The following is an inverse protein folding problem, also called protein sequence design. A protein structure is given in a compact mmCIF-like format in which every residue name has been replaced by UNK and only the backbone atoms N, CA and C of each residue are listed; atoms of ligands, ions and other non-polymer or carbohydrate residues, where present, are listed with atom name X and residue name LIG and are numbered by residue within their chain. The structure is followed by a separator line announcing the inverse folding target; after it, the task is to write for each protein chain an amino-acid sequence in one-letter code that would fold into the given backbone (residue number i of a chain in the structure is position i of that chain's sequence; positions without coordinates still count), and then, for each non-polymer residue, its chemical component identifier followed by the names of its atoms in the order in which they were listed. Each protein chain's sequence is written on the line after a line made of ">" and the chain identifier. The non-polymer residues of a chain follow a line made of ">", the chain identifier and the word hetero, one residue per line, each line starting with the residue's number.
data_IF_636999036501
#
_entry.id   IF_636999036501
#
_cell.length_a   1.000
_cell.length_b   1.000
_cell.length_c   1.000
_cell.angle_alpha   90.00
_cell.angle_beta   90.00
_cell.angle_gamma   90.00
#
_symmetry.space_group_name_H-M   'P 1'
#
loop_
_entity.id
_entity.type
_entity.pdbx_description
1 polymer ?
#
# COMPACT_ATOMS: atom_id res chain seq x y z
N UNK A 1 24.38 11.46 0.98
CA UNK A 1 23.83 11.82 2.71
C UNK A 1 22.92 12.05 2.80
N UNK A 2 22.20 13.33 2.46
CA UNK A 2 21.10 13.58 2.91
C UNK A 2 19.78 12.86 2.20
N UNK A 3 19.77 12.25 1.42
CA UNK A 3 18.73 11.59 0.89
C UNK A 3 18.56 10.28 2.00
N UNK A 4 19.56 10.06 2.21
CA UNK A 4 19.25 8.43 3.14
C UNK A 4 18.93 8.68 4.71
N UNK A 5 19.12 10.31 5.36
CA UNK A 5 19.22 10.85 6.67
C UNK A 5 17.53 11.06 6.35
N UNK A 6 16.83 11.34 5.34
CA UNK A 6 15.48 11.57 5.40
C UNK A 6 14.40 10.47 4.69
N UNK A 7 15.72 9.58 4.49
CA UNK A 7 14.35 7.99 4.60
C UNK A 7 14.66 7.49 5.47
N UNK A 8 15.83 7.35 5.90
CA UNK A 8 15.88 7.06 7.91
C UNK A 8 15.03 7.79 8.70
N UNK A 9 14.58 8.65 8.36
CA UNK A 9 13.69 9.34 9.14
C UNK A 9 12.20 8.96 8.42
N UNK A 10 11.96 8.90 7.24
CA UNK A 10 10.43 8.75 6.86
C UNK A 10 10.14 6.62 7.79
N UNK A 11 11.35 6.50 7.69
CA UNK A 11 11.31 4.47 8.54
C UNK A 11 11.48 4.51 9.91
N UNK A 12 11.43 5.74 10.36
CA UNK A 12 12.07 5.57 11.71
C UNK A 12 10.72 5.36 13.02
N UNK A 13 9.33 5.81 12.34
CA UNK A 13 8.06 5.12 13.20
C UNK A 13 8.12 3.80 13.42
N UNK A 14 8.14 2.91 14.35
CA UNK A 14 7.50 1.31 14.71
C UNK A 14 6.01 0.98 13.79
N UNK A 15 5.27 1.80 14.15
CA UNK A 15 4.18 2.48 13.87
C UNK A 15 3.21 2.82 13.38
N UNK A 16 2.33 3.16 12.40
CA UNK A 16 1.82 3.88 11.90
C UNK A 16 0.55 3.33 11.17
N UNK A 17 -0.73 3.83 11.68
CA UNK A 17 -2.30 3.76 10.95
C UNK A 17 -2.50 4.08 9.20
N UNK A 18 -1.10 4.71 8.73
CA UNK A 18 -0.81 5.00 7.19
C UNK A 18 -0.07 4.34 6.88
N UNK A 19 1.35 3.48 7.06
CA UNK A 19 2.08 2.38 6.47
C UNK A 19 1.36 1.29 6.06
N UNK A 20 1.59 0.56 4.99
CA UNK A 20 1.36 -0.42 4.34
C UNK A 20 1.71 -1.74 4.94
N UNK A 21 3.14 -1.83 5.70
CA UNK A 21 3.70 -3.08 5.60
C UNK A 21 3.38 -3.06 7.37
N UNK A 22 1.97 -2.53 7.80
CA UNK A 22 1.83 -2.61 8.95
C UNK A 22 2.74 -2.47 10.04
N UNK A 23 2.58 -2.76 11.44
CA UNK A 23 3.21 -2.59 12.58
C UNK A 23 4.75 -3.14 12.36
N UNK A 24 5.98 -2.79 11.68
CA UNK A 24 7.08 -2.83 11.46
C UNK A 24 8.10 -2.55 12.85
N UNK A 25 8.83 -3.36 13.66
CA UNK A 25 9.94 -3.23 14.66
C UNK A 25 11.01 -3.11 13.85
N UNK A 26 11.69 -1.78 13.61
CA UNK A 26 12.63 -1.90 12.57
C UNK A 26 13.81 -1.29 13.53
N UNK A 27 14.74 -2.18 13.88
CA UNK A 27 16.34 -1.68 14.81
C UNK A 27 17.07 -0.31 13.22
N UNK A 28 18.15 0.35 14.31
CA UNK A 28 18.37 0.77 13.69
C UNK A 28 19.85 0.75 12.25
N UNK A 29 20.04 -0.74 12.63
CA UNK A 29 20.72 -1.97 11.50
C UNK A 29 19.57 -1.96 10.49
N UNK A 30 18.51 -2.24 11.06
CA UNK A 30 17.56 -2.94 9.92
C UNK A 30 16.93 -1.67 9.01
N UNK A 31 16.83 -0.43 9.41
CA UNK A 31 16.64 0.26 8.75
C UNK A 31 17.75 1.03 7.61
N UNK A 32 18.95 1.04 8.28
CA UNK A 32 20.23 0.77 7.74
C UNK A 32 20.30 -0.24 5.96
N UNK A 33 19.27 -1.10 6.43
CA UNK A 33 19.54 -2.56 5.31
C UNK A 33 18.06 -2.04 4.00
N UNK A 34 17.29 -1.27 4.71
CA UNK A 34 16.32 -0.61 3.94
C UNK A 34 17.15 0.51 2.90
N UNK A 35 17.30 1.23 3.91
CA UNK A 35 18.30 2.25 3.09
C UNK A 35 19.32 1.97 1.89
N UNK A 36 20.46 0.85 2.00
CA UNK A 36 20.90 0.63 1.51
C UNK A 36 20.21 -0.71 0.11
N UNK A 37 19.07 -1.13 0.28
CA UNK A 37 18.41 -1.86 -0.77
C UNK A 37 18.39 -1.33 -1.71
N UNK A 38 19.22 -1.55 -2.90
CA UNK A 38 19.72 -1.04 -4.24
C UNK A 38 18.27 -1.80 -4.92
N UNK A 39 17.66 -2.71 -4.79
CA UNK A 39 16.37 -2.88 -5.08
C UNK A 39 15.31 -2.36 -5.37
N UNK A 40 15.30 -1.82 -4.03
CA UNK A 40 13.89 -0.71 -3.67
C UNK A 40 14.14 0.46 -4.53
N UNK A 41 13.53 1.67 -4.73
CA UNK A 41 13.70 2.77 -4.89
C UNK A 41 12.54 3.70 -4.08
N UNK A 42 12.61 4.98 -3.64
CA UNK A 42 11.82 5.69 -2.72
C UNK A 42 11.92 7.14 -3.31
N UNK A 43 10.36 7.40 -3.06
CA UNK A 43 10.37 8.50 -3.20
C UNK A 43 10.02 9.16 -1.88
N UNK A 44 10.59 10.29 -1.47
CA UNK A 44 10.48 11.01 0.50
C UNK A 44 9.22 12.05 -0.15
N UNK A 45 8.37 11.91 1.08
CA UNK A 45 7.32 12.66 0.75
C UNK A 45 7.54 13.75 1.97
N UNK A 46 7.10 14.75 1.45
CA UNK A 46 7.71 16.11 2.44
C UNK A 46 6.42 17.41 2.19
N UNK A 47 5.82 17.95 3.43
CA UNK A 47 5.01 18.79 3.42
C UNK A 47 5.39 19.75 4.51
N UNK A 48 5.65 21.12 3.27
CA UNK A 48 5.99 22.03 4.24
C UNK A 48 7.46 22.04 4.35
N UNK A 49 8.35 21.47 3.81
CA UNK A 49 9.62 20.99 4.13
C UNK A 49 10.27 20.17 5.20
N UNK A 50 8.99 19.18 5.53
CA UNK A 50 9.20 18.74 6.22
C UNK A 50 8.44 16.85 5.83
N UNK A 51 10.13 15.92 6.27
CA UNK A 51 9.87 14.48 5.60
C UNK A 51 8.85 14.14 6.66
N UNK A 52 7.26 13.25 6.06
CA UNK A 52 6.22 12.93 6.78
C UNK A 52 6.20 11.76 6.33
N UNK A 53 6.89 11.35 5.06
CA UNK A 53 7.18 9.25 5.32
C UNK A 53 7.80 9.26 3.80
N UNK A 54 7.76 8.35 3.57
CA UNK A 54 8.61 7.52 1.70
C UNK A 54 7.09 6.67 0.99
N UNK A 55 7.24 6.68 -0.07
CA UNK A 55 6.14 5.83 -1.20
C UNK A 55 7.48 5.25 -1.68
N UNK A 56 7.44 3.74 -1.66
CA UNK A 56 8.80 2.78 -1.85
C UNK A 56 8.24 1.78 -3.14
N UNK A 57 8.73 1.52 -3.54
CA UNK A 57 8.28 0.30 -4.90
C UNK A 57 9.77 -0.54 -5.07
N UNK A 58 9.11 -1.76 -5.20
CA UNK A 58 10.09 -2.80 -5.31
C UNK A 58 10.14 -3.83 -6.36
N UNK A 59 11.08 -4.25 -7.07
CA UNK A 59 10.34 -5.33 -8.07
C UNK A 59 9.75 -6.69 -7.59
N UNK A 60 8.46 -7.21 -7.72
CA UNK A 60 7.95 -8.78 -7.43
C UNK A 60 9.06 -9.81 -8.05
N UNK A 61 8.43 -11.04 -7.78
CA UNK A 61 8.62 -12.31 -8.21
C UNK A 61 8.51 -11.95 -10.18
N UNK A 62 7.96 -12.14 -10.40
CA UNK A 62 6.98 -11.61 -12.39
C UNK A 62 7.70 -10.50 -12.48
N UNK A 63 8.69 -10.97 -13.63
CA UNK A 63 9.19 -9.25 -14.60
C UNK A 63 7.73 -8.62 -14.82
N UNK A 64 8.31 -6.93 -14.44
CA UNK A 64 7.25 -5.88 -15.00
C UNK A 64 6.17 -6.09 -13.44
N UNK A 65 6.76 -6.41 -12.44
CA UNK A 65 5.61 -6.41 -11.61
C UNK A 65 6.20 -5.99 -10.51
N UNK A 66 5.57 -4.45 -9.66
CA UNK A 66 6.10 -4.41 -8.51
C UNK A 66 5.31 -4.24 -7.64
N UNK A 67 5.78 -3.98 -6.28
CA UNK A 67 5.33 -4.06 -4.84
C UNK A 67 5.69 -2.56 -4.53
N UNK A 68 4.16 -1.39 -4.25
CA UNK A 68 4.14 -0.65 -3.95
C UNK A 68 3.75 -0.40 -2.21
N UNK A 69 4.76 -0.02 -1.58
CA UNK A 69 4.68 0.48 0.01
C UNK A 69 4.42 2.09 0.28
N UNK A 70 3.64 2.37 1.34
CA UNK A 70 3.36 3.43 1.83
C UNK A 70 4.12 3.90 3.52
N UNK A 71 5.08 4.21 3.38
CA UNK A 71 5.61 4.61 4.82
C UNK A 71 5.46 5.92 5.77
N UNK A 72 4.98 6.30 6.65
CA UNK A 72 4.47 7.27 7.18
C UNK A 72 5.51 7.36 9.21
N UNK A 73 5.98 8.58 8.79
CA UNK A 73 6.41 9.29 10.10
C UNK A 73 5.72 10.05 10.73
N UNK A 74 4.81 10.46 10.17
CA UNK A 74 3.56 11.81 10.68
C UNK A 74 2.01 11.01 10.12
N UNK A 75 1.53 10.71 11.02
CA UNK A 75 0.23 9.97 10.23
C UNK A 75 -0.37 10.92 10.24
N UNK A 76 -0.34 12.05 10.97
CA UNK A 76 -1.54 13.77 10.93
C UNK A 76 -1.32 14.50 9.51
N UNK A 77 0.01 14.30 9.28
CA UNK A 77 0.12 14.78 7.74
C UNK A 77 0.06 13.80 6.40
N UNK A 78 -0.84 12.92 6.20
CA UNK A 78 -1.22 12.31 5.73
C UNK A 78 -2.91 12.11 5.62
N UNK A 79 -3.01 12.77 3.99
CA UNK A 79 -4.40 12.59 3.92
C UNK A 79 -4.77 12.18 2.60
N UNK A 80 -6.13 11.50 2.10
CA UNK A 80 -6.45 10.96 0.58
C UNK A 80 -5.59 11.59 -0.28
N UNK A 81 -5.56 12.82 -0.48
CA UNK A 81 -4.86 13.77 -1.42
C UNK A 81 -3.48 13.40 -1.56
N UNK A 82 -2.81 13.83 -0.44
CA UNK A 82 -1.64 13.51 -0.41
C UNK A 82 -0.77 11.96 -0.81
N UNK A 83 -1.78 11.44 -0.21
CA UNK A 83 -1.72 9.61 -1.02
C UNK A 83 -2.12 9.49 -2.39
N UNK A 84 -3.07 10.42 -2.86
CA UNK A 84 -3.24 10.34 -4.53
C UNK A 84 -1.45 11.11 -4.94
N UNK A 85 -1.01 12.30 -4.82
CA UNK A 85 -0.03 12.92 -5.42
C UNK A 85 0.77 12.11 -5.41
N UNK A 86 1.46 11.49 -3.96
CA UNK A 86 2.31 10.80 -3.49
C UNK A 86 2.63 8.89 -4.53
N UNK A 87 1.52 8.44 -4.53
CA UNK A 87 1.33 7.33 -5.39
C UNK A 87 0.98 7.54 -6.43
N UNK A 88 0.54 8.83 -7.10
CA UNK A 88 0.43 8.65 -8.60
C UNK A 88 1.88 9.29 -8.96
N UNK A 89 2.40 10.06 -8.31
CA UNK A 89 3.85 10.53 -8.65
C UNK A 89 4.73 9.31 -8.56
N UNK A 90 4.92 8.42 -7.99
CA UNK A 90 5.95 6.78 -7.97
C UNK A 90 5.06 6.14 -9.14
N UNK A 91 3.68 6.02 -9.51
CA UNK A 91 3.36 5.26 -10.72
C UNK A 91 3.85 5.85 -11.83
N UNK A 92 4.06 7.09 -11.97
CA UNK A 92 4.57 7.99 -13.39
C UNK A 92 5.79 7.63 -13.35
N UNK A 93 6.59 7.43 -12.45
CA UNK A 93 8.09 7.34 -12.27
C UNK A 93 8.26 6.16 -13.03
N UNK A 94 7.65 5.02 -12.48
CA UNK A 94 7.64 3.54 -12.73
C UNK A 94 7.30 2.97 -14.29
N UNK A 95 6.56 4.29 -14.62
CA UNK A 95 6.05 3.92 -16.13
C UNK A 95 6.91 4.90 -17.04
N UNK A 96 7.77 5.82 -16.64
CA UNK A 96 8.57 6.24 -17.54
C UNK A 96 9.98 5.62 -17.21
N UNK A 97 10.13 5.14 -16.38
CA UNK A 97 11.70 4.65 -15.91
C UNK A 97 11.88 3.29 -15.84
N UNK A 98 10.98 2.34 -15.97
CA UNK A 98 11.19 1.16 -15.86
C UNK A 98 10.34 0.23 -16.88
N UNK A 99 9.95 -1.25 -17.17
CA UNK A 99 9.16 -1.99 -18.08
C UNK A 99 8.41 -2.50 -17.06
N UNK A 100 7.26 -1.20 -16.58
CA UNK A 100 6.54 -2.21 -15.33
C UNK A 100 5.08 -1.82 -15.70
N UNK A 101 4.95 -2.99 -15.60
CA UNK A 101 3.36 -3.79 -16.08
C UNK A 101 1.90 -3.33 -15.20
N UNK A 102 2.62 -3.88 -13.58
CA UNK A 102 1.54 -3.81 -12.51
C UNK A 102 1.98 -3.50 -11.65
N UNK A 103 1.01 -2.75 -10.84
CA UNK A 103 1.68 -2.50 -9.10
C UNK A 103 0.72 -3.14 -8.16
N UNK A 104 1.06 -3.73 -7.08
CA UNK A 104 0.44 -4.07 -6.09
C UNK A 104 0.58 -3.09 -4.78
N UNK A 105 -0.33 -2.80 -4.40
CA UNK A 105 -0.84 -2.18 -2.77
C UNK A 105 -1.55 -3.42 -1.97
N UNK A 106 -0.97 -3.51 -1.10
CA UNK A 106 -1.63 -3.96 0.14
C UNK A 106 -2.24 -2.81 1.49
N UNK A 107 -3.17 -2.76 1.60
CA UNK A 107 -4.04 -1.54 2.19
C UNK A 107 -4.38 -1.97 3.76
N UNK A 108 -4.22 -2.28 4.52
CA UNK A 108 -4.97 -2.60 6.20
C UNK A 108 -6.29 -1.98 5.78
N UNK A 109 -7.38 -3.00 6.55
CA UNK A 109 -8.52 -2.23 6.61
C UNK A 109 -8.91 -1.36 7.80
N UNK A 110 -8.06 -1.12 8.73
CA UNK A 110 -7.44 0.02 9.61
C UNK A 110 -7.51 1.29 8.84
N UNK A 111 -6.63 1.49 8.07
CA UNK A 111 -5.97 2.65 7.03
C UNK A 111 -6.92 3.87 6.33
N UNK A 112 -7.52 4.35 7.20
CA UNK A 112 -9.28 4.71 6.49
C UNK A 112 -7.98 5.68 5.27
N UNK A 113 -7.38 6.41 6.01
CA UNK A 113 -6.36 7.43 4.45
C UNK A 113 -6.34 6.47 3.30
N UNK A 114 -5.65 5.07 3.49
CA UNK A 114 -5.46 4.62 1.70
C UNK A 114 -6.55 3.93 1.19
N UNK A 115 -7.79 3.99 2.18
CA UNK A 115 -9.02 3.26 2.25
C UNK A 115 -9.96 4.24 1.11
N UNK A 116 -9.97 5.94 1.49
CA UNK A 116 -10.46 6.72 0.94
C UNK A 116 -9.83 6.47 -0.17
N UNK A 117 -8.53 7.17 -0.48
CA UNK A 117 -7.30 7.11 -1.53
C UNK A 117 -8.34 5.90 -3.10
N UNK A 118 -8.26 4.47 -2.42
CA UNK A 118 -8.55 3.98 -3.07
C UNK A 118 -10.16 3.82 -3.78
N UNK A 119 -10.84 3.93 -2.74
CA UNK A 119 -12.43 4.83 -2.72
C UNK A 119 -12.31 5.83 -4.28
N UNK A 120 -12.02 6.72 -4.44
CA UNK A 120 -11.80 7.61 -5.10
C UNK A 120 -11.00 7.46 -6.16
N UNK A 121 -9.86 6.29 -6.40
CA UNK A 121 -9.16 5.95 -7.53
C UNK A 121 -9.39 4.74 -8.22
N UNK A 122 -10.32 4.74 -9.42
CA UNK A 122 -10.42 3.64 -10.35
C UNK A 122 -9.35 2.76 -10.38
N UNK A 123 -8.03 3.27 -10.84
CA UNK A 123 -7.04 2.90 -11.56
C UNK A 123 -6.39 1.48 -10.11
N UNK A 124 -6.55 1.44 -9.41
CA UNK A 124 -6.67 -0.13 -8.65
C UNK A 124 -7.76 -0.72 -8.34
N UNK A 125 -7.53 -2.08 -8.34
CA UNK A 125 -8.72 -2.90 -8.54
C UNK A 125 -8.43 -4.16 -7.59
N UNK A 126 -9.55 -4.02 -6.85
CA UNK A 126 -9.32 -4.99 -5.52
C UNK A 126 -9.47 -6.32 -6.13
N UNK A 127 -8.05 -7.15 -5.87
CA UNK A 127 -8.02 -8.28 -6.21
C UNK A 127 -8.47 -9.65 -5.02
N UNK A 128 -8.69 -9.06 -3.72
CA UNK A 128 -8.12 -10.18 -3.14
C UNK A 128 -8.13 -9.24 -1.34
N UNK A 129 -9.09 -10.36 -0.38
CA UNK A 129 -8.43 -9.71 1.53
C UNK A 129 -7.91 -10.43 1.89
N UNK A 130 -7.03 -10.89 2.52
CA UNK A 130 -5.95 -11.24 3.21
C UNK A 130 -6.92 -11.04 4.80
N UNK A 131 -7.31 -12.13 5.24
CA UNK A 131 -7.90 -12.28 6.81
C UNK A 131 -6.64 -12.52 7.50
N UNK A 132 -6.98 -11.67 9.19
CA UNK A 132 -5.89 -11.70 9.96
C UNK A 132 -4.48 -11.52 9.63
N UNK A 133 -4.46 -10.67 8.77
CA UNK A 133 -3.17 -9.91 8.24
C UNK A 133 -1.94 -9.35 9.13
N UNK A 134 -2.95 -8.83 10.09
CA UNK A 134 -2.08 -7.47 11.09
C UNK A 134 -2.72 -7.53 12.08
N UNK A 135 -1.84 -7.47 12.85
CA UNK A 135 -2.27 -7.69 15.01
C UNK A 135 -2.09 -6.23 15.94
N UNK A 136 -3.15 -5.56 15.96
CA UNK A 136 -3.03 -4.65 16.70
C UNK A 136 -3.98 -4.17 17.52
N UNK A 137 -3.80 -3.35 18.70
CA UNK A 137 -4.43 -3.14 19.57
C UNK A 137 -5.41 -4.50 19.84
N UNK A 138 -4.53 -5.48 20.24
CA UNK A 138 -5.12 -6.89 20.57
C UNK A 138 -6.18 -7.56 19.98
N UNK A 139 -6.48 -7.14 18.41
CA UNK A 139 -7.04 -7.30 17.56
C UNK A 139 -6.53 -7.91 15.72
N UNK A 140 -7.23 -8.65 15.30
CA UNK A 140 -6.42 -9.26 14.22
C UNK A 140 -7.39 -7.98 12.98
N UNK A 141 -6.85 -7.99 12.06
CA UNK A 141 -7.02 -6.92 11.16
C UNK A 141 -6.90 -7.45 9.48
N UNK A 142 -7.61 -7.45 8.79
CA UNK A 142 -8.04 -8.17 7.23
C UNK A 142 -6.96 -6.71 6.32
N UNK A 143 -6.61 -7.28 5.48
CA UNK A 143 -6.14 -6.19 4.19
C UNK A 143 -6.46 -6.52 2.90
N UNK A 144 -6.18 -5.40 2.24
CA UNK A 144 -7.31 -5.51 0.75
C UNK A 144 -5.81 -5.57 -0.04
N UNK A 145 -6.21 -6.40 -1.20
CA UNK A 145 -4.86 -6.35 -2.09
C UNK A 145 -5.29 -6.16 -3.25
N UNK A 146 -4.81 -5.09 -3.71
CA UNK A 146 -4.93 -3.66 -4.87
C UNK A 146 -4.02 -4.16 -6.25
N UNK A 147 -4.54 -4.54 -6.79
CA UNK A 147 -3.74 -4.11 -8.76
C UNK A 147 -3.99 -2.76 -9.15
N UNK A 148 -3.13 -2.02 -9.81
CA UNK A 148 -3.14 -1.19 -10.92
C UNK A 148 -1.93 -1.97 -12.31
N UNK A 149 -3.17 -2.11 -13.04
CA UNK A 149 -2.63 -2.28 -14.67
C UNK A 149 -2.00 -0.36 -14.82
N UNK A 150 -0.58 -0.62 -15.36
CA UNK A 150 0.19 0.53 -15.96
C UNK A 150 -0.32 0.91 -17.18
N UNK A 151 -0.58 0.40 -18.14
CA UNK A 151 -0.92 -0.35 -19.14
C UNK A 151 -2.40 0.70 -19.02
N UNK A 152 -3.02 0.94 -18.65
CA UNK A 152 -4.44 1.41 -18.13
C UNK A 152 -4.46 2.35 -17.50
N UNK A 153 -3.33 2.70 -16.69
CA UNK A 153 -3.26 3.94 -15.78
C UNK A 153 -3.73 5.39 -16.40
N UNK A 154 -4.58 6.21 -15.92
CA UNK A 154 -4.68 6.90 -16.41
C UNK A 154 -4.03 8.02 -15.69
N UNK A 155 -3.11 9.03 -16.52
CA UNK A 155 -2.09 10.19 -16.25
C UNK A 155 -2.98 11.25 -16.22
N UNK A 156 -3.50 11.33 -15.19
CA UNK A 156 -4.10 13.00 -15.34
C UNK A 156 -5.49 13.28 -15.21
N UNK A 157 -6.27 11.75 -15.80
CA UNK A 157 -7.96 12.13 -15.84
C UNK A 157 -8.19 11.46 -14.19
N UNK A 158 -9.30 11.99 -13.62
CA UNK A 158 -10.32 11.57 -12.87
C UNK A 158 -10.86 10.64 -13.08
N UNK A 159 -11.22 9.31 -12.69
CA UNK A 159 -11.97 8.07 -13.41
C UNK A 159 -13.09 8.73 -11.87
N UNK A 160 -15.07 8.78 -12.25
CA UNK A 160 -15.87 8.85 -11.14
C UNK A 160 -15.23 8.17 -10.07
N UNK A 161 -15.25 8.16 -8.60
CA UNK A 161 -14.75 8.09 -7.48
C UNK A 161 -15.61 6.66 -6.66
N UNK A 162 -15.37 5.52 -6.56
CA UNK A 162 -16.31 4.84 -5.22
C UNK A 162 -16.33 5.29 -3.96
N UNK A 163 -17.39 5.52 -3.50
CA UNK A 163 -17.75 6.23 -2.09
C UNK A 163 -16.74 4.47 -1.26
N UNK A 164 -16.35 5.23 -0.49
CA UNK A 164 -15.82 4.30 0.82
C UNK A 164 -16.30 3.12 1.16
N UNK A 165 -17.95 3.59 1.54
CA UNK A 165 -18.87 2.41 1.86
C UNK A 165 -19.06 1.28 1.08
N UNK A 166 -19.19 1.83 -0.54
CA UNK A 166 -19.11 0.75 -1.64
C UNK A 166 -17.83 0.16 -1.68
N UNK A 167 -16.13 0.41 -1.73
CA UNK A 167 -15.44 -0.28 -0.94
C UNK A 167 -15.28 -1.01 0.05
N UNK A 168 -15.87 -0.30 1.23
CA UNK A 168 -16.06 -1.55 2.45
C UNK A 168 -16.85 -2.59 1.89
N UNK A 169 -17.91 -2.80 1.32
CA UNK A 169 -19.19 -3.48 0.61
C UNK A 169 -18.74 -4.50 0.11
N UNK A 170 -17.84 -4.47 -0.68
CA UNK A 170 -17.15 -4.87 -1.87
C UNK A 170 -15.93 -6.06 -0.87
N UNK A 171 -15.45 -4.90 -0.20
CA UNK A 171 -14.29 -5.99 0.95
C UNK A 171 -15.21 -7.27 1.57
N UNK A 172 -15.94 -6.82 2.19
CA UNK A 172 -16.91 -7.54 3.13
C UNK A 172 -17.70 -8.59 2.48
N UNK A 173 -17.83 -8.47 0.71
CA UNK A 173 -18.79 -9.35 0.03
C UNK A 173 -17.83 -10.41 -0.52
N UNK A 174 -16.45 -9.75 -0.70
CA UNK A 174 -15.62 -10.90 -1.19
C UNK A 174 -15.17 -11.46 -0.30
N UNK A 175 -14.75 -11.36 1.36
CA UNK A 175 -14.71 -12.23 2.37
C UNK A 175 -15.53 -12.91 2.75
N UNK A 176 -16.95 -12.76 2.75
CA UNK A 176 -18.16 -13.37 2.71
C UNK A 176 -18.38 -14.86 1.62
N UNK A 177 -17.69 -14.45 0.36
CA UNK A 177 -17.54 -15.59 -0.40
C UNK A 177 -16.23 -16.75 -0.61
N UNK A 178 -15.58 -15.83 0.20
CA UNK A 178 -14.55 -16.86 0.56
C UNK A 178 -14.73 -17.99 1.49
N UNK A 179 -15.43 -17.03 2.84
CA UNK A 179 -15.93 -18.38 3.73
C UNK A 179 -16.80 -19.26 3.41
N UNK A 180 -17.41 -18.87 2.08
CA UNK A 180 -18.71 -20.02 1.85
C UNK A 180 -18.42 -21.17 0.57
N UNK A 181 -17.20 -20.68 0.00
CA UNK A 181 -16.24 -22.19 -0.94
C UNK A 181 -15.11 -22.97 -0.12
N UNK A 182 -14.90 -22.10 1.45
CA UNK A 182 -14.12 -23.15 2.05
C UNK A 182 -14.84 -24.05 2.83
N UNK A 183 -16.58 -23.61 3.05
CA UNK A 183 -17.43 -24.47 3.94
C UNK A 183 -18.13 -25.59 2.41
N UNK A 184 -18.43 -25.83 1.40
CA UNK A 184 -18.33 -26.86 -0.03
C UNK A 184 -17.48 -27.76 0.29
N UNK A 185 -16.58 -28.69 0.81
CA UNK A 185 -15.51 -29.74 0.47
C UNK A 185 -14.62 -29.42 0.96
N UNK A 186 -14.57 -30.47 1.71
CA UNK A 186 -13.81 -31.92 2.29
C UNK A 186 -13.99 -32.57 3.33
N UNK A 187 -15.07 -33.30 3.89
CA UNK A 187 -14.71 -34.29 4.74
C UNK A 187 -13.69 -35.42 4.71
N UNK A 188 -12.64 -35.44 4.93
CA UNK A 188 -11.24 -35.82 4.71
C UNK A 188 -11.51 -37.09 6.18
N UNK A 189 -12.26 -37.98 5.83
CA UNK A 189 -12.53 -39.65 6.41
C UNK A 189 -10.92 -39.92 6.69
N UNK A 190 -10.48 -40.04 7.66
CA UNK A 190 -9.48 -40.69 8.12
C UNK A 190 -9.45 -42.29 7.99
#
# INVERSE_FOLDING_TARGET
>A
MADEEMLDRAISQPFSYVSTEGPVWRTAAGRRRVVQDERSSHLIVRVSDQVVGAVTWSPGQTPGFFRLNVTSCDDAAWTPRLAELSIGRAMSFLLRAREARRVELLVATYNEVLLDYLATHSAFEIEGVLKDRFFIDGRYWPAVVCCADLAAFPIGERPDGMHREELLRRVRKKTLQDLTVSHDGTSWAV
#
